data_IF_807937588086
#
_entry.id   IF_807937588086
#
_cell.length_a   1.000
_cell.length_b   1.000
_cell.length_c   1.000
_cell.angle_alpha   90.00
_cell.angle_beta   90.00
_cell.angle_gamma   90.00
#
_symmetry.space_group_name_H-M   'P 1'
#
loop_
_entity.id
_entity.type
_entity.pdbx_description
1 polymer ?
#
# COMPACT_ATOMS: atom_id res chain seq x y z
N UNK A 1 12.50 22.85 -3.28
CA UNK A 1 13.26 22.27 -2.45
C UNK A 1 14.41 22.88 -1.88
N UNK A 2 13.95 23.40 -0.37
CA UNK A 2 14.30 24.07 0.35
C UNK A 2 16.00 22.58 0.93
N UNK A 3 17.14 23.04 0.16
CA UNK A 3 18.55 22.61 1.28
C UNK A 3 19.17 23.35 2.45
N UNK A 4 18.77 23.06 3.38
CA UNK A 4 19.71 23.28 4.22
C UNK A 4 20.73 23.43 4.43
N UNK A 5 21.63 23.94 3.48
CA UNK A 5 22.72 23.46 3.73
C UNK A 5 23.49 24.12 5.12
N UNK A 6 23.65 23.38 5.83
CA UNK A 6 24.69 23.42 6.87
C UNK A 6 26.06 23.84 6.26
N UNK A 7 26.77 25.48 6.63
CA UNK A 7 28.34 25.02 6.35
C UNK A 7 29.19 24.21 6.93
N UNK A 8 29.54 23.36 6.67
CA UNK A 8 30.44 22.53 7.09
C UNK A 8 31.67 23.74 7.69
N UNK A 9 32.29 23.94 8.88
CA UNK A 9 33.02 24.61 9.24
C UNK A 9 34.16 23.63 8.96
N UNK A 10 35.16 24.49 7.55
CA UNK A 10 36.51 23.64 7.47
C UNK A 10 37.70 23.07 8.41
N UNK A 11 37.49 21.94 8.97
CA UNK A 11 38.57 21.74 9.75
C UNK A 11 39.87 21.32 9.04
N UNK A 12 40.70 22.04 8.94
CA UNK A 12 42.23 22.01 8.30
C UNK A 12 42.71 21.39 9.57
N UNK A 13 43.10 20.12 9.13
CA UNK A 13 43.82 19.32 9.77
C UNK A 13 45.02 19.08 8.63
N UNK A 14 46.19 20.04 9.08
CA UNK A 14 47.49 19.91 8.02
C UNK A 14 46.68 19.83 6.52
N UNK A 15 46.28 21.16 5.95
CA UNK A 15 46.70 21.40 4.55
C UNK A 15 45.12 20.28 3.58
N UNK A 16 44.82 19.78 4.15
CA UNK A 16 44.14 18.64 3.22
C UNK A 16 42.69 19.14 3.65
N UNK A 17 41.84 19.37 2.24
CA UNK A 17 40.54 19.32 2.65
C UNK A 17 39.87 18.00 3.01
N UNK A 18 39.11 18.03 4.06
CA UNK A 18 38.55 16.49 4.14
C UNK A 18 37.02 17.33 4.16
N UNK A 19 36.41 16.16 3.06
CA UNK A 19 35.15 16.10 2.94
C UNK A 19 33.93 17.06 3.35
N UNK A 20 33.19 17.47 2.29
CA UNK A 20 32.05 18.36 2.96
C UNK A 20 30.70 16.70 3.11
N UNK A 21 30.91 16.40 4.52
CA UNK A 21 29.44 16.05 4.94
C UNK A 21 28.05 16.55 4.52
N UNK A 22 27.46 16.08 3.63
CA UNK A 22 26.18 16.59 3.62
C UNK A 22 25.05 15.93 4.52
N UNK A 23 24.68 16.57 5.64
CA UNK A 23 23.93 16.21 6.74
C UNK A 23 22.81 16.41 6.21
N UNK A 24 21.67 15.40 6.22
CA UNK A 24 20.29 15.75 6.52
C UNK A 24 19.84 16.21 7.29
N UNK A 25 18.78 17.17 7.18
CA UNK A 25 18.28 17.74 8.30
C UNK A 25 16.34 17.62 8.42
N UNK A 26 15.90 17.48 9.48
CA UNK A 26 14.18 17.59 9.38
C UNK A 26 13.63 18.50 8.98
N UNK A 27 12.93 18.72 9.25
CA UNK A 27 11.82 20.29 8.83
C UNK A 27 12.44 21.26 10.04
N UNK A 28 12.73 21.28 11.16
CA UNK A 28 12.91 21.45 12.01
C UNK A 28 14.58 21.93 12.25
N UNK A 29 14.90 21.33 11.38
CA UNK A 29 16.62 21.92 11.05
C UNK A 29 17.46 21.11 11.98
N UNK A 30 17.19 20.07 12.92
CA UNK A 30 17.96 18.82 13.63
C UNK A 30 18.31 18.12 12.74
N UNK A 31 19.57 17.83 12.70
CA UNK A 31 20.80 16.88 11.99
C UNK A 31 20.07 15.55 12.16
N UNK A 32 19.55 14.74 11.01
CA UNK A 32 19.54 13.23 10.84
C UNK A 32 20.99 12.92 10.89
N UNK A 33 21.06 11.86 12.20
CA UNK A 33 22.20 10.85 11.82
C UNK A 33 21.84 9.98 11.39
N UNK A 34 22.51 9.56 10.18
CA UNK A 34 22.25 8.74 8.95
C UNK A 34 22.91 7.19 8.99
N UNK A 35 23.44 7.56 10.65
CA UNK A 35 24.34 5.83 10.74
C UNK A 35 23.51 4.91 11.35
N UNK A 36 22.97 3.87 10.55
CA UNK A 36 22.08 2.93 11.51
C UNK A 36 20.51 3.37 11.28
N UNK A 37 19.73 2.34 12.10
CA UNK A 37 18.21 2.17 11.95
C UNK A 37 17.51 3.63 12.33
N UNK A 38 18.55 4.94 12.85
CA UNK A 38 17.78 5.97 13.11
C UNK A 38 17.17 6.54 12.04
N UNK A 39 17.41 6.62 10.64
CA UNK A 39 16.67 7.34 9.41
C UNK A 39 15.25 7.17 9.06
N UNK A 40 15.15 6.05 9.82
CA UNK A 40 13.93 5.54 9.48
C UNK A 40 12.83 6.12 10.46
N UNK A 41 13.55 6.41 11.52
CA UNK A 41 12.27 7.22 12.73
C UNK A 41 12.11 8.43 12.10
N UNK A 42 12.47 9.34 11.97
CA UNK A 42 11.85 10.65 10.73
C UNK A 42 11.33 10.75 9.67
N UNK A 43 11.49 9.28 9.16
CA UNK A 43 10.62 9.50 8.00
C UNK A 43 9.43 8.65 8.39
N UNK A 44 9.26 7.55 9.40
CA UNK A 44 7.72 7.12 9.79
C UNK A 44 7.05 8.12 10.49
N UNK A 45 7.86 9.20 11.43
CA UNK A 45 6.94 10.57 11.65
C UNK A 45 6.71 11.70 10.45
N UNK A 46 6.79 11.27 9.93
CA UNK A 46 6.58 12.24 8.83
C UNK A 46 7.67 13.45 8.85
N UNK A 47 8.60 13.18 9.58
CA UNK A 47 9.65 14.77 9.92
C UNK A 47 10.43 15.11 8.94
N UNK A 48 10.68 14.22 7.40
CA UNK A 48 11.46 14.53 6.44
C UNK A 48 10.10 14.76 5.28
N UNK A 49 10.38 16.36 4.73
CA UNK A 49 9.14 16.86 4.04
C UNK A 49 9.81 16.22 2.39
N UNK A 50 8.84 16.19 1.52
CA UNK A 50 8.71 15.08 0.81
C UNK A 50 8.89 13.85 0.35
N UNK A 51 9.00 12.91 1.97
CA UNK A 51 8.96 11.82 1.84
C UNK A 51 7.95 11.01 2.75
N UNK A 52 7.29 9.96 1.88
CA UNK A 52 5.96 9.54 2.95
C UNK A 52 6.49 7.53 3.00
N UNK A 53 6.32 6.90 3.97
CA UNK A 53 6.86 5.91 4.23
C UNK A 53 5.29 5.08 3.98
N UNK A 54 4.84 3.78 3.02
CA UNK A 54 3.98 3.31 2.90
C UNK A 54 4.05 1.97 3.36
N UNK A 55 3.15 1.60 4.02
CA UNK A 55 3.66 -0.09 4.50
C UNK A 55 2.12 -0.90 3.96
N UNK A 56 2.27 -1.45 3.24
CA UNK A 56 1.08 -2.26 2.44
C UNK A 56 0.96 -3.76 3.12
N UNK A 57 0.14 -4.64 3.33
CA UNK A 57 0.03 -5.61 3.46
C UNK A 57 -1.36 -6.72 2.92
N UNK A 58 -1.64 -7.60 2.65
CA UNK A 58 -2.79 -8.09 2.17
C UNK A 58 -2.61 -9.57 2.66
N UNK A 59 -4.18 -10.40 2.68
CA UNK A 59 -3.97 -11.59 2.66
C UNK A 59 -5.01 -11.81 2.03
N UNK A 60 -5.03 -14.02 1.84
CA UNK A 60 -5.96 -14.39 0.79
C UNK A 60 -6.25 -15.51 1.58
N UNK A 61 -7.44 -15.68 2.09
CA UNK A 61 -7.56 -17.27 2.56
C UNK A 61 -8.33 -17.77 1.61
N UNK A 62 -8.19 -18.87 1.09
CA UNK A 62 -8.79 -19.72 -0.25
C UNK A 62 -7.67 -20.39 -1.07
N UNK A 63 -8.46 -21.08 -2.06
CA UNK A 63 -8.29 -21.58 -3.25
C UNK A 63 -7.58 -21.05 -4.06
N UNK A 64 -6.48 -20.75 -4.68
CA UNK A 64 -5.60 -19.70 -5.55
C UNK A 64 -6.09 -20.93 -6.50
N UNK A 65 -6.22 -20.73 -7.85
CA UNK A 65 -6.56 -21.32 -8.88
C UNK A 65 -5.56 -22.09 -9.96
N UNK A 66 -5.65 -22.23 -10.87
CA UNK A 66 -4.51 -22.13 -12.09
C UNK A 66 -4.29 -21.13 -12.59
N UNK A 67 -5.24 -19.64 -12.07
CA UNK A 67 -5.02 -18.31 -12.85
C UNK A 67 -4.26 -17.61 -11.50
N UNK A 68 -3.98 -16.69 -12.02
CA UNK A 68 -3.44 -15.39 -11.00
C UNK A 68 -4.67 -15.14 -10.15
N UNK A 69 -3.76 -14.70 -8.79
CA UNK A 69 -5.06 -14.15 -8.06
C UNK A 69 -4.46 -13.20 -7.37
N UNK A 70 -5.01 -12.14 -6.79
CA UNK A 70 -4.13 -10.84 -6.32
C UNK A 70 -4.70 -11.09 -5.01
N UNK A 71 -3.71 -10.95 -3.90
CA UNK A 71 -3.23 -11.23 -2.40
C UNK A 71 -4.02 -10.13 -1.84
N UNK A 72 -5.18 -10.29 -1.56
CA UNK A 72 -6.53 -9.36 -0.88
C UNK A 72 -7.91 -10.01 -0.10
N UNK A 73 -8.67 -9.87 0.27
CA UNK A 73 -9.48 -9.84 1.29
C UNK A 73 -10.65 -10.23 0.20
N UNK A 74 -10.62 -9.24 -0.67
CA UNK A 74 -12.10 -9.12 -1.26
C UNK A 74 -11.90 -10.17 -2.12
N UNK A 75 -11.21 -10.49 -2.89
CA UNK A 75 -10.76 -12.53 -3.76
C UNK A 75 -11.66 -13.27 -3.32
N UNK A 76 -11.50 -13.22 -1.80
CA UNK A 76 -12.45 -14.70 -0.87
C UNK A 76 -13.88 -14.22 -1.06
N UNK A 77 -14.28 -13.54 -0.46
CA UNK A 77 -15.93 -13.20 -0.64
C UNK A 77 -16.34 -12.92 -1.61
N UNK A 78 -15.74 -12.33 -2.50
CA UNK A 78 -16.56 -12.02 -3.93
C UNK A 78 -16.54 -13.16 -5.29
N UNK A 79 -15.13 -13.91 -4.69
CA UNK A 79 -14.93 -15.03 -6.09
C UNK A 79 -13.63 -14.41 -7.29
N UNK A 80 -13.69 -12.89 -6.44
CA UNK A 80 -12.80 -12.38 -7.79
C UNK A 80 -11.27 -12.73 -7.30
N UNK A 81 -11.04 -13.20 -8.31
CA UNK A 81 -9.16 -13.80 -8.19
C UNK A 81 -8.37 -13.03 -8.47
N UNK A 82 -8.83 -11.95 -9.58
CA UNK A 82 -7.90 -10.87 -9.25
C UNK A 82 -8.83 -9.49 -9.36
N UNK A 83 -7.88 -8.62 -8.44
CA UNK A 83 -8.00 -7.23 -8.48
C UNK A 83 -8.60 -6.87 -9.80
N UNK A 84 -9.60 -6.24 -9.51
CA UNK A 84 -10.48 -5.86 -10.90
C UNK A 84 -10.07 -4.39 -11.47
N UNK A 85 -8.93 -3.67 -10.74
CA UNK A 85 -8.27 -2.68 -11.51
C UNK A 85 -9.58 -1.47 -12.01
N UNK A 86 -9.97 -0.84 -11.80
CA UNK A 86 -11.44 0.01 -12.07
C UNK A 86 -10.77 0.83 -13.37
N UNK A 87 -11.45 0.96 -14.87
CA UNK A 87 -10.33 1.75 -15.31
C UNK A 87 -11.01 3.75 -14.93
N UNK A 88 -10.25 4.40 -15.62
CA UNK A 88 -10.32 5.83 -15.08
C UNK A 88 -12.16 6.15 -15.30
N UNK A 89 -12.78 5.89 -16.36
CA UNK A 89 -13.88 5.93 -16.56
C UNK A 89 -14.86 5.64 -15.70
N UNK A 90 -14.78 4.48 -15.04
CA UNK A 90 -15.29 3.99 -13.91
C UNK A 90 -15.20 4.70 -12.24
N UNK A 91 -14.44 5.58 -12.52
CA UNK A 91 -14.26 6.16 -11.11
C UNK A 91 -15.86 6.66 -11.07
N UNK A 92 -16.16 6.57 -9.77
CA UNK A 92 -17.21 7.35 -9.52
C UNK A 92 -17.28 7.69 -7.44
N UNK A 93 -18.44 7.65 -7.12
CA UNK A 93 -18.63 7.85 -5.65
C UNK A 93 -18.72 6.55 -5.06
N UNK A 94 -18.39 6.30 -3.85
CA UNK A 94 -18.54 4.78 -3.17
C UNK A 94 -19.48 4.68 -2.22
N UNK A 95 -20.18 2.93 -2.40
CA UNK A 95 -20.97 2.68 -1.28
C UNK A 95 -20.33 1.84 -0.45
N UNK A 96 -20.40 1.86 1.10
CA UNK A 96 -19.96 1.06 1.49
C UNK A 96 -20.81 0.74 2.97
N UNK A 97 -21.16 -0.91 3.36
CA UNK A 97 -21.99 -1.74 3.75
C UNK A 97 -21.45 -2.45 4.74
N UNK A 98 -21.79 -2.82 6.10
CA UNK A 98 -21.25 -4.33 7.03
C UNK A 98 -22.23 -4.96 6.26
N UNK A 99 -22.49 -6.40 6.71
CA UNK A 99 -22.99 -7.35 6.55
C UNK A 99 -23.67 -7.59 8.26
N UNK A 100 -23.88 -6.72 8.84
CA UNK A 100 -23.55 -7.01 10.33
C UNK A 100 -24.51 -5.55 10.91
N UNK A 101 -25.47 -5.49 11.76
CA UNK A 101 -26.16 -4.03 12.05
C UNK A 101 -25.38 -3.34 13.42
N UNK A 102 -24.32 -4.06 14.18
CA UNK A 102 -23.65 -3.46 14.79
C UNK A 102 -22.82 -2.64 14.48
N UNK A 103 -22.05 -2.60 13.37
CA UNK A 103 -21.41 -1.84 12.31
C UNK A 103 -21.97 -0.45 12.41
N UNK A 104 -21.96 0.66 13.08
CA UNK A 104 -22.42 2.15 13.41
C UNK A 104 -21.29 3.07 13.34
N UNK A 105 -20.02 2.67 13.23
CA UNK A 105 -19.01 3.31 13.63
C UNK A 105 -18.08 3.34 12.29
N UNK A 106 -17.39 4.91 12.28
CA UNK A 106 -17.02 5.35 11.34
C UNK A 106 -15.99 4.46 10.10
N UNK A 107 -15.84 4.37 9.14
CA UNK A 107 -14.86 3.74 8.53
C UNK A 107 -14.36 5.09 7.03
N UNK A 108 -13.03 5.14 7.35
CA UNK A 108 -11.65 6.06 6.60
C UNK A 108 -11.04 5.11 5.96
N UNK A 109 -11.58 5.72 3.87
CA UNK A 109 -11.09 5.84 3.00
C UNK A 109 -10.11 6.21 3.15
N UNK A 110 -8.66 5.39 1.92
CA UNK A 110 -7.33 6.38 1.48
C UNK A 110 -7.67 5.81 -0.06
N UNK A 111 -7.11 6.57 -1.03
CA UNK A 111 -6.74 6.36 -2.17
C UNK A 111 -6.38 7.24 -2.91
N UNK A 112 -6.97 7.74 -4.35
CA UNK A 112 -6.60 8.14 -5.21
C UNK A 112 -7.70 8.95 -6.19
N UNK A 113 -8.32 10.23 -6.23
CA UNK A 113 -8.84 10.85 -7.46
C UNK A 113 -8.86 10.07 -8.84
N UNK A 114 -9.57 10.93 -10.05
CA UNK A 114 -9.35 11.01 -11.15
C UNK A 114 -7.90 11.50 -11.80
N UNK A 115 -7.56 12.41 -10.48
CA UNK A 115 -5.94 12.97 -11.43
C UNK A 115 -5.12 12.05 -10.49
N UNK A 116 -5.46 10.91 -9.67
CA UNK A 116 -4.18 10.28 -9.13
C UNK A 116 -3.99 11.10 -7.92
N UNK A 117 -4.59 12.60 -7.25
CA UNK A 117 -4.08 12.65 -6.35
C UNK A 117 -4.80 12.00 -4.83
N UNK A 118 -3.74 12.25 -3.61
CA UNK A 118 -4.41 11.42 -2.54
C UNK A 118 -5.52 11.81 -1.83
N UNK A 119 -6.15 11.15 -1.86
CA UNK A 119 -7.29 11.93 -0.95
C UNK A 119 -7.86 10.76 0.30
N UNK A 120 -8.75 11.44 1.20
CA UNK A 120 -8.99 10.74 2.19
C UNK A 120 -10.68 11.03 2.44
N UNK A 121 -11.01 9.92 2.93
CA UNK A 121 -12.94 10.05 3.43
C UNK A 121 -12.91 9.23 4.45
N UNK A 122 -13.88 9.58 5.58
CA UNK A 122 -14.49 9.31 6.54
C UNK A 122 -16.55 9.29 6.36
N UNK A 123 -16.83 7.91 6.26
CA UNK A 123 -17.90 7.24 6.31
C UNK A 123 -18.58 6.80 7.56
N UNK A 124 -19.66 7.08 8.17
CA UNK A 124 -20.13 6.87 8.96
C UNK A 124 -21.32 5.76 8.86
N UNK A 125 -20.90 3.98 9.51
CA UNK A 125 -21.60 2.68 9.05
C UNK A 125 -23.08 3.30 9.80
N UNK A 126 -24.02 2.61 8.94
CA UNK A 126 -25.22 2.39 9.50
C UNK A 126 -25.77 0.50 9.34
N UNK A 127 -24.87 -0.29 9.52
CA UNK A 127 -25.05 -1.40 9.85
C UNK A 127 -24.99 -1.92 8.34
N UNK A 128 -26.58 -2.84 8.42
CA UNK A 128 -26.49 -3.56 6.77
C UNK A 128 -27.56 -2.21 6.04
N UNK A 129 -27.29 -1.38 6.18
CA UNK A 129 -27.95 -0.17 5.60
C UNK A 129 -26.71 0.63 4.59
N UNK A 130 -26.77 0.80 3.56
CA UNK A 130 -25.23 1.29 2.67
C UNK A 130 -25.39 2.38 2.15
N UNK A 131 -24.57 3.09 2.76
CA UNK A 131 -24.02 4.64 2.72
C UNK A 131 -23.27 5.11 1.53
N UNK A 132 -23.66 5.68 1.18
CA UNK A 132 -22.95 6.52 -0.13
C UNK A 132 -22.00 7.49 0.22
N UNK A 133 -20.53 7.59 -0.33
CA UNK A 133 -19.68 8.89 0.23
C UNK A 133 -19.95 9.99 -0.77
N UNK A 134 -19.19 11.12 -0.41
CA UNK A 134 -19.44 11.87 -1.49
C UNK A 134 -17.93 12.31 -2.30
N UNK A 135 -17.07 11.86 -2.24
CA UNK A 135 -15.79 11.49 -3.34
C UNK A 135 -15.59 10.45 -4.26
N UNK A 136 -14.89 11.01 -5.43
CA UNK A 136 -14.97 10.01 -6.59
C UNK A 136 -13.58 9.76 -6.45
N UNK A 137 -13.72 8.10 -6.09
CA UNK A 137 -12.59 7.22 -6.18
C UNK A 137 -12.23 7.08 -7.72
N UNK A 138 -10.83 7.14 -7.94
CA UNK A 138 -10.29 5.90 -9.02
C UNK A 138 -9.80 4.87 -7.99
N UNK A 139 -8.99 4.77 -7.05
CA UNK A 139 -8.59 3.67 -6.56
C UNK A 139 -8.81 4.13 -5.04
N UNK A 140 -8.65 2.85 -4.37
CA UNK A 140 -8.84 2.53 -2.70
C UNK A 140 -7.68 2.08 -2.47
N UNK A 141 -6.81 2.59 -1.61
CA UNK A 141 -5.23 1.75 -1.50
C UNK A 141 -5.59 1.48 0.05
N UNK A 142 -6.34 2.10 0.67
CA UNK A 142 -6.79 1.38 1.82
C UNK A 142 -8.69 1.78 3.06
N UNK A 143 -8.57 0.69 3.07
CA UNK A 143 -9.51 1.20 4.19
C UNK A 143 -9.68 0.73 5.65
N UNK A 144 -10.15 1.60 6.78
CA UNK A 144 -10.00 1.09 8.24
C UNK A 144 -11.15 1.77 8.58
N UNK A 145 -11.22 1.27 9.94
CA UNK A 145 -12.11 1.49 11.52
C UNK A 145 -11.17 2.73 11.64
N UNK A 146 -11.75 4.15 11.80
CA UNK A 146 -11.64 5.08 12.12
C UNK A 146 -11.65 5.45 13.62
N UNK A 147 -13.13 4.70 14.23
CA UNK A 147 -13.67 4.58 15.37
C UNK A 147 -13.22 4.15 16.31
N UNK A 148 -13.79 4.22 17.27
CA UNK A 148 -13.16 3.21 18.89
C UNK A 148 -13.36 1.57 18.56
N UNK A 149 -14.26 1.41 17.68
CA UNK A 149 -14.80 -0.29 17.81
C UNK A 149 -14.00 -1.04 16.40
N UNK A 150 -13.78 -1.98 16.70
CA UNK A 150 -13.70 -3.25 15.25
C UNK A 150 -14.59 -3.53 15.04
N UNK A 151 -14.60 -3.24 13.55
CA UNK A 151 -15.77 -3.99 13.04
C UNK A 151 -16.05 -5.10 13.33
N UNK A 152 -17.61 -5.71 13.17
CA UNK A 152 -18.21 -6.77 13.68
C UNK A 152 -18.62 -8.01 12.36
N UNK A 153 -19.18 -7.26 11.34
CA UNK A 153 -19.58 -8.09 10.23
C UNK A 153 -18.32 -7.09 9.24
N UNK A 154 -18.14 -8.23 7.93
CA UNK A 154 -18.02 -7.87 6.78
C UNK A 154 -18.22 -6.20 6.02
N UNK A 155 -17.30 -5.44 6.18
CA UNK A 155 -17.14 -4.04 5.28
C UNK A 155 -17.14 -4.29 4.09
N UNK A 156 -18.19 -4.07 2.99
CA UNK A 156 -17.56 -4.34 1.76
C UNK A 156 -17.82 -2.45 1.60
N UNK A 157 -16.96 -1.81 0.40
CA UNK A 157 -17.00 -0.64 -0.83
C UNK A 157 -16.65 -1.02 -2.49
N UNK A 158 -18.00 -0.56 -2.56
CA UNK A 158 -18.25 -0.84 -3.69
C UNK A 158 -18.21 0.42 -4.75
N UNK A 159 -17.78 0.24 -6.06
CA UNK A 159 -18.50 1.42 -6.81
C UNK A 159 -19.57 1.45 -7.42
N UNK A 160 -20.08 2.07 -8.63
CA UNK A 160 -20.98 2.68 -9.28
C UNK A 160 -21.71 1.57 -10.17
N UNK A 161 -21.17 0.54 -10.27
CA UNK A 161 -20.69 -0.44 -11.63
C UNK A 161 -20.89 -1.95 -10.46
N UNK A 162 -21.90 -2.14 -9.29
CA UNK A 162 -21.31 -2.22 -7.56
C UNK A 162 -20.49 -3.78 -7.69
N UNK A 163 -18.99 -2.97 -8.17
CA UNK A 163 -18.00 -3.76 -8.25
C UNK A 163 -17.10 -3.56 -7.05
N UNK A 164 -17.25 -4.78 -6.02
CA UNK A 164 -16.24 -4.40 -4.88
C UNK A 164 -14.62 -4.03 -5.25
N UNK A 165 -14.21 -2.66 -4.59
CA UNK A 165 -13.07 -2.38 -4.70
C UNK A 165 -11.76 -2.20 -3.55
N UNK A 166 -13.12 -2.76 -2.27
CA UNK A 166 -11.62 -2.92 -1.10
C UNK A 166 -12.86 -3.49 0.19
N UNK A 167 -12.56 -4.37 0.79
CA UNK A 167 -13.11 -5.25 1.70
C UNK A 167 -12.57 -5.03 3.09
N UNK A 168 -13.04 -4.88 3.98
CA UNK A 168 -12.66 -4.96 5.79
C UNK A 168 -13.21 -6.20 6.32
N UNK A 169 -12.59 -7.37 6.37
CA UNK A 169 -12.93 -8.85 7.01
C UNK A 169 -13.72 -8.86 8.02
N UNK A 170 -14.43 -9.31 8.51
CA UNK A 170 -15.18 -9.17 10.24
C UNK A 170 -13.95 -9.27 11.22
N UNK A 171 -13.86 -8.51 12.57
CA UNK A 171 -12.96 -8.31 13.14
C UNK A 171 -11.46 -8.01 12.85
N UNK A 172 -10.97 -7.45 11.54
CA UNK A 172 -9.93 -6.86 11.14
C UNK A 172 -9.56 -5.71 11.09
N UNK A 173 -10.59 -4.72 11.49
CA UNK A 173 -10.25 -2.95 11.57
C UNK A 173 -10.25 -2.60 10.33
N UNK A 174 -8.99 -3.62 9.31
CA UNK A 174 -8.80 -2.38 8.41
C UNK A 174 -8.74 -3.36 6.92
N UNK A 175 -8.66 -2.56 5.57
CA UNK A 175 -8.20 -3.78 4.42
C UNK A 175 -7.51 -4.47 4.56
N UNK A 176 -7.50 -5.73 3.99
CA UNK A 176 -5.66 -6.41 3.97
C UNK A 176 -5.90 -6.50 2.21
N UNK A 177 -5.16 -5.71 1.90
CA UNK A 177 -4.64 -5.62 0.47
C UNK A 177 -3.70 -5.53 -0.06
N UNK A 178 -2.60 -6.57 -0.68
CA UNK A 178 -1.28 -6.23 -1.09
C UNK A 178 -1.20 -5.65 -2.26
N UNK A 179 -1.89 -4.13 -2.42
CA UNK A 179 -2.02 -3.71 -3.82
C UNK A 179 -1.67 -1.99 -3.13
N UNK A 180 -0.92 -1.16 -4.39
CA UNK A 180 -1.07 0.04 -4.22
C UNK A 180 -1.01 0.80 -5.80
N UNK A 181 -1.58 1.71 -5.83
CA UNK A 181 -1.76 2.91 -6.65
C UNK A 181 -0.19 4.20 -6.49
N UNK A 182 0.69 4.40 -6.65
CA UNK A 182 1.45 5.75 -6.33
C UNK A 182 0.82 6.81 -7.20
N UNK A 183 0.43 7.44 -5.78
CA UNK A 183 0.27 9.00 -6.32
C UNK A 183 0.58 9.62 -7.34
N UNK A 184 0.01 10.75 -8.03
CA UNK A 184 0.35 11.18 -8.66
C UNK A 184 1.71 12.35 -8.17
N UNK A 185 2.63 13.02 -8.93
CA UNK A 185 3.33 14.03 -8.04
C UNK A 185 4.81 13.47 -7.22
N UNK A 186 4.32 12.15 -7.14
CA UNK A 186 5.24 11.23 -6.47
C UNK A 186 5.81 9.97 -7.10
N UNK A 187 6.95 9.54 -6.75
CA UNK A 187 7.70 8.71 -7.06
C UNK A 187 8.01 7.37 -6.18
N UNK A 188 7.43 6.11 -6.50
CA UNK A 188 8.12 5.07 -5.27
C UNK A 188 8.95 4.49 -5.18
N UNK A 189 9.84 4.11 -4.18
CA UNK A 189 10.90 2.96 -4.21
C UNK A 189 10.98 2.02 -3.39
N UNK A 190 10.45 0.85 -3.61
CA UNK A 190 10.26 -0.22 -2.78
C UNK A 190 11.93 -1.02 -2.05
N UNK A 191 11.48 -0.59 -1.26
CA UNK A 191 12.80 -1.31 -0.23
C UNK A 191 12.74 -2.84 0.06
N UNK A 192 11.44 -3.64 0.41
CA UNK A 192 11.24 -4.89 1.18
C UNK A 192 9.98 -5.65 0.35
N UNK A 193 10.01 -6.74 0.31
CA UNK A 193 8.70 -7.33 0.01
C UNK A 193 9.04 -8.79 0.88
N UNK A 194 7.52 -9.07 1.84
CA UNK A 194 8.03 -10.66 2.32
C UNK A 194 5.94 -11.07 1.91
N UNK A 195 6.72 -12.85 1.62
CA UNK A 195 5.35 -13.45 1.35
C UNK A 195 5.70 -14.81 1.85
N UNK A 196 4.55 -14.75 2.53
CA UNK A 196 4.07 -16.46 2.80
C UNK A 196 3.51 -17.19 2.30
N UNK A 197 3.24 -18.54 2.80
CA UNK A 197 2.52 -19.58 2.47
C UNK A 197 2.26 -20.43 3.30
N UNK A 198 1.07 -20.84 3.90
CA UNK A 198 0.44 -21.57 4.96
C UNK A 198 0.30 -22.87 4.52
N UNK A 199 0.73 -23.31 3.45
CA UNK A 199 0.15 -24.33 3.00
C UNK A 199 1.27 -25.44 2.29
N UNK A 200 1.06 -26.85 2.18
CA UNK A 200 1.53 -27.63 1.75
C UNK A 200 1.79 -28.28 0.53
N UNK A 201 1.58 -27.48 -0.49
CA UNK A 201 1.47 -26.94 -1.82
C UNK A 201 2.58 -25.88 -2.43
N UNK A 202 3.24 -25.93 -3.35
CA UNK A 202 3.50 -25.65 -4.12
C UNK A 202 2.86 -24.33 -4.72
N UNK A 203 3.06 -22.74 -4.40
CA UNK A 203 2.32 -21.51 -4.77
C UNK A 203 3.83 -20.69 -5.36
N UNK A 204 3.33 -20.31 -6.45
CA UNK A 204 4.56 -19.18 -7.18
C UNK A 204 3.41 -17.75 -6.27
N UNK A 205 4.30 -17.09 -5.91
CA UNK A 205 3.81 -15.61 -5.22
C UNK A 205 4.98 -14.51 -5.98
N UNK A 206 3.86 -13.83 -6.77
CA UNK A 206 4.88 -12.50 -7.84
C UNK A 206 4.71 -11.35 -7.50
N UNK A 207 5.12 -10.09 -7.44
CA UNK A 207 4.88 -8.46 -7.71
C UNK A 207 4.88 -8.29 -8.90
N UNK A 208 3.72 -7.84 -9.53
CA UNK A 208 3.22 -7.12 -10.29
C UNK A 208 3.87 -5.42 -10.36
N UNK A 209 4.20 -4.70 -11.61
CA UNK A 209 3.55 -3.14 -11.63
C UNK A 209 3.16 -3.05 -12.90
N UNK A 210 2.55 -2.29 -12.70
CA UNK A 210 1.62 -1.71 -14.49
C UNK A 210 1.85 0.05 -14.39
N UNK A 211 3.10 0.54 -14.79
CA UNK A 211 3.22 1.48 -15.43
C UNK A 211 1.95 2.50 -15.95
N UNK A 212 2.16 3.72 -15.62
CA UNK A 212 0.61 4.54 -16.64
C UNK A 212 0.67 4.23 -17.82
N UNK A 213 -0.22 3.80 -18.29
CA UNK A 213 -0.48 3.63 -19.61
C UNK A 213 -0.10 2.23 -20.43
N UNK A 214 0.58 1.46 -19.45
CA UNK A 214 1.17 0.20 -19.80
C UNK A 214 0.38 -0.84 -19.62
N UNK A 215 1.34 -2.19 -19.58
CA UNK A 215 0.82 -3.31 -19.26
C UNK A 215 1.49 -4.08 -17.64
N UNK A 216 0.85 -4.75 -17.11
CA UNK A 216 1.46 -5.57 -15.39
C UNK A 216 2.40 -6.40 -16.30
N UNK A 217 3.44 -6.43 -15.41
CA UNK A 217 4.90 -7.34 -15.88
C UNK A 217 5.17 -7.72 -14.73
N UNK A 218 5.96 -8.86 -13.99
CA UNK A 218 6.53 -9.25 -12.99
C UNK A 218 7.81 -8.19 -13.00
N UNK A 219 8.02 -7.97 -11.18
CA UNK A 219 9.10 -7.24 -10.89
C UNK A 219 9.73 -8.40 -10.16
N UNK A 220 9.25 -9.37 -9.70
CA UNK A 220 9.79 -9.95 -8.24
C UNK A 220 8.78 -11.14 -7.96
N UNK A 221 9.15 -12.08 -7.75
CA UNK A 221 8.68 -13.25 -7.18
C UNK A 221 9.50 -14.51 -6.86
N UNK A 222 8.99 -15.52 -5.94
CA UNK A 222 9.09 -16.49 -5.34
C UNK A 222 8.12 -17.71 -5.03
N UNK A 223 9.01 -19.01 -5.14
CA UNK A 223 8.13 -20.09 -5.18
C UNK A 223 7.96 -20.66 -3.81
N UNK A 224 7.12 -20.65 -2.81
CA UNK A 224 6.91 -21.08 -1.85
C UNK A 224 6.17 -22.61 -1.79
N UNK A 225 6.26 -23.10 -0.78
CA UNK A 225 6.09 -24.69 -0.12
C UNK A 225 5.54 -24.37 1.79
N UNK A 226 5.24 -24.14 2.02
CA UNK A 226 4.66 -23.72 3.48
C UNK A 226 6.03 -23.25 4.05
N UNK A 227 5.90 -22.41 3.65
CA UNK A 227 7.32 -21.06 4.00
C UNK A 227 6.86 -19.86 3.92
N UNK A 228 7.58 -18.58 4.41
CA UNK A 228 7.84 -17.41 4.17
C UNK A 228 9.05 -16.81 3.60
N UNK A 229 9.23 -16.23 2.84
CA UNK A 229 10.49 -15.45 1.64
C UNK A 229 10.10 -13.94 2.36
N UNK A 230 11.07 -13.36 2.73
CA UNK A 230 11.48 -12.00 2.86
C UNK A 230 12.56 -11.52 1.64
N UNK A 231 12.35 -10.49 0.85
CA UNK A 231 13.17 -9.69 -0.22
C UNK A 231 13.62 -8.03 0.21
N UNK A 232 14.56 -7.96 0.44
CA UNK A 232 15.94 -6.76 0.94
C UNK A 232 16.04 -6.28 -0.02
N UNK A 233 15.95 -5.27 -0.82
CA UNK A 233 16.55 -4.65 -2.34
C UNK A 233 17.66 -3.52 -1.77
N UNK A 234 18.88 -3.98 -1.49
CA UNK A 234 20.16 -3.43 -2.00
C UNK A 234 20.13 -1.81 -2.09
N UNK A 235 19.33 -2.05 -3.42
CA UNK A 235 19.28 -1.17 -4.27
C UNK A 235 17.54 -0.79 -4.49
N UNK A 236 16.68 0.23 -3.88
CA UNK A 236 15.25 0.03 -4.11
C UNK A 236 14.67 -0.16 -5.53
N UNK A 237 13.32 -0.63 -5.95
CA UNK A 237 13.03 -0.85 -7.24
C UNK A 237 12.07 0.37 -7.56
N UNK A 238 12.19 0.91 -8.29
CA UNK A 238 11.71 2.81 -8.48
C UNK A 238 10.50 2.23 -9.26
N UNK A 239 9.53 2.78 -8.70
CA UNK A 239 8.10 3.16 -9.79
C UNK A 239 7.76 4.40 -9.92
N UNK A 240 7.59 4.92 -11.11
CA UNK A 240 7.08 5.94 -11.63
C UNK A 240 5.93 6.54 -10.86
N UNK A 241 5.38 7.76 -11.15
CA UNK A 241 3.62 8.22 -10.40
C UNK A 241 2.54 7.25 -11.06
N UNK A 242 1.82 7.31 -10.85
CA UNK A 242 0.34 5.98 -11.11
C UNK A 242 1.07 4.79 -11.49
N UNK A 243 2.14 4.37 -11.25
CA UNK A 243 2.19 2.99 -11.28
C UNK A 243 1.68 2.21 -10.16
N UNK A 244 0.21 1.24 -11.17
CA UNK A 244 -0.17 0.19 -10.05
C UNK A 244 0.50 -0.92 -9.77
N UNK A 245 0.84 -1.41 -8.39
CA UNK A 245 1.50 -2.77 -7.73
C UNK A 245 0.12 -3.15 -7.51
N UNK A 246 0.55 -5.04 -7.92
CA UNK A 246 -0.29 -5.82 -7.17
C UNK A 246 0.72 -6.87 -6.91
N UNK A 247 0.29 -7.71 -6.00
CA UNK A 247 1.26 -8.66 -5.28
C UNK A 247 0.00 -10.09 -5.53
N UNK A 248 0.26 -10.92 -6.43
CA UNK A 248 -0.55 -11.99 -6.89
C UNK A 248 0.21 -13.52 -6.82
N UNK A 249 -0.72 -14.26 -6.35
CA UNK A 249 0.03 -15.83 -5.93
C UNK A 249 -1.09 -16.51 -7.35
N UNK A 250 -0.44 -17.56 -7.57
CA UNK A 250 -1.11 -19.00 -8.78
C UNK A 250 -0.26 -20.05 -7.74
N UNK A 251 -1.11 -21.26 -8.05
CA UNK A 251 -1.20 -22.70 -7.65
C UNK A 251 -1.94 -23.08 -7.05
N UNK A 252 -2.00 -24.71 -7.10
CA UNK A 252 -3.26 -25.08 -6.86
C UNK A 252 -3.87 -25.32 -5.37
N UNK A 253 -3.03 -24.55 -4.29
CA UNK A 253 -3.28 -24.98 -3.25
C UNK A 253 -4.41 -23.91 -2.84
N UNK A 254 -5.20 -24.55 -1.52
CA UNK A 254 -5.79 -23.98 -0.57
C UNK A 254 -5.32 -23.27 0.46
N UNK A 255 -5.57 -22.04 1.35
CA UNK A 255 -4.64 -22.09 2.45
C UNK A 255 -4.59 -20.49 2.46
N UNK A 256 -4.06 -20.02 3.78
CA UNK A 256 -3.31 -18.21 3.69
C UNK A 256 -2.47 -18.07 3.30
N UNK A 257 -2.81 -17.14 2.35
CA UNK A 257 -1.54 -16.46 1.40
C UNK A 257 -1.50 -14.99 1.78
N UNK A 258 -0.40 -14.24 2.36
CA UNK A 258 -0.15 -13.19 2.48
C UNK A 258 1.14 -12.69 1.93
N UNK A 259 1.20 -11.25 1.74
CA UNK A 259 2.08 -10.76 1.09
C UNK A 259 2.30 -9.24 2.00
N UNK A 260 3.19 -8.90 2.12
CA UNK A 260 3.62 -7.57 2.36
C UNK A 260 4.95 -6.74 1.53
N UNK A 261 4.86 -5.32 1.86
CA UNK A 261 5.69 -4.47 1.12
C UNK A 261 5.82 -2.96 1.59
N UNK A 262 6.87 -2.66 1.67
CA UNK A 262 7.46 -1.45 2.06
C UNK A 262 8.12 -0.38 1.14
N UNK A 263 7.18 0.90 1.02
CA UNK A 263 7.54 1.72 -0.34
C UNK A 263 7.83 3.30 0.38
N UNK A 264 8.43 3.52 -0.12
CA UNK A 264 8.85 5.29 0.42
C UNK A 264 8.73 6.15 -0.71
N UNK A 265 7.73 6.96 -0.46
CA UNK A 265 7.10 8.01 -1.79
C UNK A 265 8.11 8.97 -1.41
N UNK A 266 8.52 9.40 -2.59
CA UNK A 266 9.12 10.62 -3.08
C UNK A 266 8.29 11.49 -3.74
N UNK A 267 8.56 12.70 -3.18
CA UNK A 267 7.63 13.88 -3.76
C UNK A 267 8.55 14.32 -5.28
N UNK A 268 8.11 14.62 -6.58
CA UNK A 268 8.60 14.84 -7.81
C UNK A 268 8.94 15.89 -7.66
N UNK A 269 10.06 16.62 -8.01
CA UNK A 269 10.77 18.08 -8.11
C UNK A 269 9.91 18.89 -9.21
#
# INVERSE_FOLDING_TARGET
MAQYRIDSQEYLANGTTIFEANMLADKNGNIINTFGNASNIPLANGDLEGYTAVHKFGALDGTVGTGWSTIWTGGETTGQQLYPWPAIVDASVVTVVSDDDADTTDVTLEGLDTNYAFQTETICLTGETPVTGTKTWHRINRAFMSGTATNVGTIVVKNATPTVITEIKAERGQSLQAFYTVPAGSTGFLNTVQMTASKNQAVEIAMFARPFGGAFRVVGGVYLFQSDHTIEYATPIKFTEKTDIDVRAIGAANGVLSAAFDLILVDNA
#
